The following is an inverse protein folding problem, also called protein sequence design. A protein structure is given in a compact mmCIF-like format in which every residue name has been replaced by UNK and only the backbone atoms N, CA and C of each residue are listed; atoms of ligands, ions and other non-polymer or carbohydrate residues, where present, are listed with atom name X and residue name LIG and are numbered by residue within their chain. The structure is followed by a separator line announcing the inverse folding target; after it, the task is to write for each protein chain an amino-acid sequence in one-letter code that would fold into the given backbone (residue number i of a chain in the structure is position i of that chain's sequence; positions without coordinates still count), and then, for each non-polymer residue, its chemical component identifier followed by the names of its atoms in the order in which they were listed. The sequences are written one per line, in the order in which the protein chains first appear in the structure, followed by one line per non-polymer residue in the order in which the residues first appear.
data_IF_214082964673
#
_entry.id   IF_214082964673
#
_cell.length_a   1.000
_cell.length_b   1.000
_cell.length_c   1.000
_cell.angle_alpha   90.00
_cell.angle_beta   90.00
_cell.angle_gamma   90.00
#
_symmetry.space_group_name_H-M   'P 1'
#
loop_
_entity.id
_entity.type
_entity.pdbx_description
1 polymer ?
#
# COMPACT_ATOMS: atom_id res chain seq x y z
N UNK A 1 -0.16 -1.05 24.55
CA UNK A 1 1.13 -1.23 23.57
C UNK A 1 0.01 -0.47 22.47
N UNK A 2 0.85 0.33 21.38
CA UNK A 2 -0.22 0.99 20.07
C UNK A 2 0.51 0.48 18.89
N UNK A 3 0.29 -0.86 17.98
CA UNK A 3 1.14 -1.32 16.84
C UNK A 3 0.35 -0.04 15.78
N UNK A 4 1.24 0.77 14.85
CA UNK A 4 0.87 1.18 13.84
C UNK A 4 1.62 0.04 12.44
N UNK A 5 0.20 0.12 11.83
CA UNK A 5 0.17 -0.94 10.78
C UNK A 5 -0.14 0.13 9.36
N UNK A 6 0.95 0.07 8.38
CA UNK A 6 0.33 0.75 7.33
C UNK A 6 -0.06 -0.01 6.00
N UNK A 7 -1.23 0.20 5.55
CA UNK A 7 -2.28 -1.05 4.62
C UNK A 7 -2.13 -0.28 3.74
N UNK A 8 -1.35 -0.73 2.15
CA UNK A 8 -1.35 -0.25 0.96
C UNK A 8 -3.00 -1.18 0.18
N UNK A 9 -3.26 -0.16 -1.02
CA UNK A 9 -4.28 -1.29 -1.74
C UNK A 9 -4.29 -0.60 -2.86
N UNK A 10 -3.83 -1.35 -4.22
CA UNK A 10 -3.84 -1.36 -5.35
C UNK A 10 -4.78 -1.49 -6.09
N UNK A 11 -5.05 -0.25 -6.76
CA UNK A 11 -6.27 -0.72 -8.03
C UNK A 11 -5.27 0.21 -9.75
N UNK A 12 -4.97 -0.75 -10.48
CA UNK A 12 -4.82 -0.19 -11.82
C UNK A 12 -6.27 -0.02 -12.77
N UNK A 13 -6.17 1.79 -12.57
CA UNK A 13 -6.93 1.86 -12.99
C UNK A 13 -6.70 3.27 -14.44
N UNK A 14 -6.61 3.08 -15.60
CA UNK A 14 -6.14 3.80 -16.67
C UNK A 14 -7.58 4.55 -16.60
N UNK A 15 -7.44 5.81 -16.67
CA UNK A 15 -8.23 6.62 -17.08
C UNK A 15 -7.58 7.73 -18.03
N UNK A 16 -8.32 7.58 -19.31
CA UNK A 16 -7.46 8.89 -20.27
C UNK A 16 -8.61 10.01 -19.88
N UNK A 17 -7.91 11.49 -19.50
CA UNK A 17 -8.46 12.71 -19.57
C UNK A 17 -8.51 13.41 -20.29
N UNK A 18 -9.13 13.88 -20.94
CA UNK A 18 -9.00 15.33 -21.61
C UNK A 18 -8.08 16.74 -21.61
N UNK A 19 -7.28 17.31 -22.01
CA UNK A 19 -6.37 18.22 -21.70
C UNK A 19 -7.22 19.41 -21.41
N UNK A 20 -7.15 19.74 -20.36
CA UNK A 20 -7.79 20.94 -20.16
C UNK A 20 -6.82 22.13 -19.34
N UNK A 21 -6.21 23.13 -19.86
CA UNK A 21 -5.33 24.00 -19.75
C UNK A 21 -6.00 24.61 -18.31
N UNK A 22 -5.42 24.51 -17.27
CA UNK A 22 -5.63 25.64 -16.25
C UNK A 22 -4.00 25.98 -15.33
N UNK A 23 -3.99 27.52 -15.94
CA UNK A 23 -2.70 28.04 -15.33
C UNK A 23 -2.66 28.15 -13.66
N UNK A 24 -2.70 27.45 -12.67
CA UNK A 24 -2.18 27.68 -11.44
C UNK A 24 -0.36 28.00 -11.15
N UNK A 25 -0.59 29.19 -10.35
CA UNK A 25 0.54 29.29 -9.93
C UNK A 25 1.33 28.89 -9.04
N UNK A 26 2.69 27.95 -8.84
CA UNK A 26 3.55 28.18 -8.25
C UNK A 26 3.37 27.28 -6.92
N UNK A 27 3.22 25.82 -6.59
CA UNK A 27 3.74 25.16 -6.25
C UNK A 27 4.39 24.04 -5.97
N UNK A 28 5.82 24.50 -5.76
CA UNK A 28 7.15 24.06 -6.15
C UNK A 28 7.01 22.33 -5.52
N UNK A 29 6.52 21.47 -6.39
CA UNK A 29 6.91 20.22 -6.28
C UNK A 29 8.55 19.34 -6.39
N UNK A 30 9.04 19.02 -5.12
CA UNK A 30 10.03 18.99 -4.42
C UNK A 30 10.42 18.18 -5.91
N UNK A 31 11.43 18.28 -7.46
CA UNK A 31 11.78 17.23 -8.42
C UNK A 31 13.05 16.60 -7.59
N UNK A 32 12.64 15.42 -6.90
CA UNK A 32 14.28 14.57 -6.77
C UNK A 32 14.70 14.34 -8.23
N UNK A 33 16.07 14.63 -7.75
CA UNK A 33 17.26 14.13 -8.92
C UNK A 33 17.38 12.92 -9.49
N UNK A 34 17.06 12.75 -10.56
CA UNK A 34 17.18 11.61 -11.56
C UNK A 34 18.30 10.31 -10.54
N UNK A 35 19.29 10.69 -10.64
CA UNK A 35 20.59 9.74 -9.23
C UNK A 35 19.63 9.60 -8.09
N UNK A 36 18.49 10.24 -7.20
CA UNK A 36 18.21 9.88 -6.15
C UNK A 36 16.96 8.33 -6.11
N UNK A 37 16.28 8.65 -6.94
CA UNK A 37 15.29 8.28 -8.24
C UNK A 37 15.88 7.01 -8.20
N UNK A 38 17.09 6.44 -8.82
CA UNK A 38 17.42 5.10 -9.07
C UNK A 38 18.21 4.62 -8.44
N UNK A 39 18.47 5.54 -7.09
CA UNK A 39 18.91 4.50 -6.03
C UNK A 39 18.06 4.21 -5.25
N UNK A 40 16.96 5.20 -4.98
CA UNK A 40 16.00 4.57 -4.22
C UNK A 40 15.21 3.46 -4.68
N UNK A 41 15.22 3.47 -6.25
CA UNK A 41 14.59 2.10 -6.80
C UNK A 41 15.61 0.37 -6.38
N UNK A 42 16.86 0.79 -6.78
CA UNK A 42 17.94 -0.18 -6.42
C UNK A 42 17.85 -0.68 -4.96
N UNK A 43 17.40 0.36 -4.23
CA UNK A 43 17.31 0.18 -2.42
C UNK A 43 16.26 -0.95 -2.22
N UNK A 44 14.67 -0.66 -3.01
CA UNK A 44 13.44 -1.11 -2.50
C UNK A 44 13.56 -2.38 -3.81
N UNK A 45 14.20 -3.14 -4.84
CA UNK A 45 14.73 -4.19 -5.40
C UNK A 45 16.02 -5.13 -4.26
N UNK A 46 16.74 -4.30 -4.01
CA UNK A 46 17.37 -5.20 -2.75
C UNK A 46 17.12 -5.52 -1.97
N UNK A 47 16.01 -4.23 -1.19
CA UNK A 47 14.87 -4.94 0.01
C UNK A 47 14.07 -6.24 -0.44
N UNK A 48 13.42 -6.20 -1.37
CA UNK A 48 12.73 -7.04 -1.92
C UNK A 48 13.33 -7.98 -2.03
N UNK A 49 14.50 -8.57 -2.87
CA UNK A 49 15.00 -10.17 -2.29
C UNK A 49 15.75 -10.15 -1.15
N UNK A 50 16.20 -9.81 -0.43
CA UNK A 50 16.67 -9.59 1.00
C UNK A 50 15.45 -10.58 1.43
N UNK A 51 14.22 -10.18 1.34
CA UNK A 51 13.10 -10.63 2.08
C UNK A 51 12.78 -12.05 1.39
N UNK A 52 13.45 -12.58 0.33
CA UNK A 52 12.97 -13.87 -0.14
C UNK A 52 11.14 -13.79 -0.70
N UNK A 53 11.07 -12.33 -1.33
CA UNK A 53 9.36 -11.97 -1.46
C UNK A 53 8.78 -12.54 -3.13
N UNK A 54 9.80 -13.31 -4.09
CA UNK A 54 9.62 -13.63 -4.99
C UNK A 54 8.53 -14.79 -4.84
N UNK A 55 7.79 -14.58 -6.02
CA UNK A 55 6.39 -15.77 -6.31
C UNK A 55 5.93 -15.67 -4.86
N UNK A 56 5.85 -14.77 -4.30
CA UNK A 56 5.16 -14.84 -2.77
C UNK A 56 4.31 -13.66 -2.94
N UNK A 57 5.13 -12.17 -2.86
CA UNK A 57 4.39 -10.93 -3.01
C UNK A 57 4.43 -10.35 -4.23
N UNK A 58 3.76 -9.54 -5.38
CA UNK A 58 3.17 -8.91 -6.24
C UNK A 58 4.31 -7.72 -5.81
N UNK A 59 5.84 -7.93 -6.83
CA UNK A 59 6.42 -6.59 -7.05
C UNK A 59 6.16 -5.37 -7.10
N UNK A 60 5.25 -4.89 -7.72
CA UNK A 60 4.29 -3.74 -8.10
C UNK A 60 3.47 -2.85 -6.74
N UNK A 61 2.99 -4.48 -6.22
CA UNK A 61 2.44 -3.93 -4.41
C UNK A 61 3.16 -3.61 -3.58
N UNK A 62 4.43 -4.64 -4.01
CA UNK A 62 5.66 -4.29 -2.81
C UNK A 62 6.27 -2.68 -2.82
N UNK A 63 6.31 -2.60 -4.36
CA UNK A 63 7.23 -1.05 -4.67
C UNK A 63 6.23 -0.02 -4.06
N UNK A 64 5.26 -0.05 -4.21
CA UNK A 64 4.34 0.88 -4.16
C UNK A 64 3.89 1.40 -2.58
N UNK A 65 4.26 0.39 -1.60
CA UNK A 65 3.70 -0.49 -0.09
C UNK A 65 4.71 0.39 0.55
N UNK A 66 6.12 0.32 -0.10
CA UNK A 66 7.53 0.71 0.32
C UNK A 66 7.64 1.71 -0.04
N UNK A 67 7.01 2.62 -1.28
CA UNK A 67 7.34 3.90 -1.36
C UNK A 67 6.10 4.77 -0.37
N UNK A 68 4.69 4.21 -0.39
CA UNK A 68 3.81 4.67 0.97
C UNK A 68 4.96 5.12 2.26
N UNK A 69 5.38 3.73 2.56
CA UNK A 69 5.91 3.61 3.71
C UNK A 69 7.12 4.97 3.96
N UNK A 70 7.73 5.11 3.15
CA UNK A 70 9.31 5.82 3.13
C UNK A 70 8.59 7.28 3.20
N UNK A 71 7.52 7.64 2.61
CA UNK A 71 6.43 9.06 2.86
C UNK A 71 5.97 9.49 4.04
N UNK A 72 5.76 8.19 4.93
CA UNK A 72 5.12 8.42 6.41
C UNK A 72 5.95 8.59 7.22
N UNK A 73 6.41 9.84 7.93
CA UNK A 73 7.56 10.07 8.61
C UNK A 73 7.49 9.70 10.34
N UNK A 74 5.91 9.64 10.71
CA UNK A 74 5.48 9.79 11.89
C UNK A 74 4.74 8.43 12.40
N UNK A 75 5.19 7.55 12.35
CA UNK A 75 5.30 6.01 12.29
C UNK A 75 5.90 6.10 13.55
N UNK A 76 5.35 4.78 14.16
CA UNK A 76 5.90 4.14 15.76
C UNK A 76 6.67 3.25 15.70
N UNK A 77 6.44 2.39 14.86
CA UNK A 77 7.15 1.28 14.79
C UNK A 77 7.59 0.87 13.06
N UNK A 78 8.68 0.57 13.09
CA UNK A 78 9.36 0.00 11.94
C UNK A 78 8.24 -1.55 10.84
N UNK A 79 6.94 -1.27 10.62
CA UNK A 79 5.92 -2.75 10.53
C UNK A 79 4.81 -1.44 9.36
N UNK A 80 5.34 -2.59 8.33
CA UNK A 80 4.45 -2.73 6.79
C UNK A 80 3.79 -3.24 6.89
N UNK A 81 1.98 -3.19 6.36
CA UNK A 81 1.14 -4.01 6.12
C UNK A 81 0.51 -3.80 5.31
N UNK A 82 0.81 -4.85 3.80
CA UNK A 82 0.43 -4.60 2.24
C UNK A 82 -1.30 -5.33 2.45
N UNK A 83 -1.78 -5.77 1.73
CA UNK A 83 -3.04 -5.98 1.55
C UNK A 83 -3.03 -5.95 -0.22
N UNK A 84 -2.66 -6.90 -1.03
CA UNK A 84 -2.96 -6.95 -2.35
C UNK A 84 -4.22 -7.43 -3.04
N UNK A 85 -5.14 -6.82 -3.71
CA UNK A 85 -6.29 -6.92 -3.81
C UNK A 85 -6.36 -7.25 -5.23
N UNK A 86 -5.48 -7.50 -5.80
CA UNK A 86 -5.14 -8.03 -7.36
C UNK A 86 -5.61 -9.83 -6.94
N UNK A 87 -5.53 -10.15 -5.34
CA UNK A 87 -5.75 -11.15 -5.77
C UNK A 87 -7.52 -12.02 -4.58
N UNK A 88 -7.61 -12.70 -5.22
CA UNK A 88 -9.03 -12.86 -4.73
C UNK A 88 -8.98 -13.33 -3.15
N UNK A 89 -10.11 -13.44 -2.61
CA UNK A 89 -10.14 -13.75 -0.66
C UNK A 89 -9.70 -14.42 -0.09
N UNK A 90 -9.85 -15.28 -1.70
CA UNK A 90 -9.82 -16.79 -1.02
C UNK A 90 -7.89 -17.41 -0.83
N UNK A 91 -7.32 -16.66 -1.15
CA UNK A 91 -5.45 -16.65 -1.17
C UNK A 91 -4.98 -15.56 -0.38
N UNK A 92 -3.79 -15.73 -0.31
CA UNK A 92 -2.91 -15.10 1.20
C UNK A 92 -3.13 -14.02 0.18
N UNK A 93 -3.27 -12.50 0.75
CA UNK A 93 -3.22 -11.22 0.53
C UNK A 93 -2.64 -10.32 1.34
N UNK A 94 -2.65 -10.57 2.41
CA UNK A 94 -2.42 -9.83 3.41
C UNK A 94 -1.02 -10.23 3.90
N UNK A 95 0.22 -9.47 4.27
CA UNK A 95 1.35 -9.46 4.34
C UNK A 95 1.36 -8.54 5.28
N UNK A 96 2.51 -8.66 6.32
CA UNK A 96 2.98 -7.61 7.56
C UNK A 96 4.48 -7.99 7.48
N UNK A 97 4.84 -6.90 7.35
CA UNK A 97 7.01 -6.74 7.38
C UNK A 97 7.14 -5.96 8.29
N UNK A 98 8.23 -6.84 8.98
CA UNK A 98 9.40 -6.05 9.89
C UNK A 98 10.30 -5.24 8.84
N UNK A 99 10.05 -3.99 8.85
CA UNK A 99 11.07 -3.19 7.73
C UNK A 99 12.22 -3.31 8.77
N UNK A 100 12.62 -2.84 9.81
CA UNK A 100 13.77 -2.38 10.65
C UNK A 100 14.71 -3.79 10.19
N UNK A 101 14.56 -5.02 11.05
CA UNK A 101 14.63 -6.45 10.32
C UNK A 101 14.69 -7.09 9.05
N UNK A 102 14.08 -6.61 7.76
CA UNK A 102 13.90 -6.99 6.61
C UNK A 102 12.98 -8.42 6.12
N UNK A 103 12.76 -8.82 7.29
CA UNK A 103 11.59 -10.09 6.76
C UNK A 103 9.83 -9.86 7.30
N UNK A 104 9.38 -10.93 6.52
CA UNK A 104 7.55 -11.03 5.97
C UNK A 104 7.55 -11.55 7.91
N UNK A 105 6.41 -11.12 8.76
CA UNK A 105 6.01 -11.51 10.00
C UNK A 105 4.97 -12.37 9.80
N UNK A 106 4.12 -12.13 8.58
CA UNK A 106 2.49 -13.00 8.93
C UNK A 106 2.28 -12.55 7.15
N UNK A 107 1.37 -13.90 6.68
CA UNK A 107 1.18 -13.86 5.37
C UNK A 107 -0.50 -14.04 5.48
N UNK A 108 -1.52 -14.02 5.54
CA UNK A 108 -3.16 -14.20 5.65
C UNK A 108 -3.95 -13.96 4.41
N UNK A 109 -4.93 -14.65 4.68
CA UNK A 109 -6.06 -14.10 3.76
C UNK A 109 -6.74 -13.09 4.61
N UNK A 110 -7.62 -12.08 3.58
CA UNK A 110 -8.30 -11.52 4.56
C UNK A 110 -9.56 -10.74 3.50
N UNK A 111 -10.93 -10.61 4.27
CA UNK A 111 -11.84 -10.39 3.78
C UNK A 111 -11.60 -8.65 2.87
N UNK A 112 -12.71 -8.27 2.32
CA UNK A 112 -13.13 -6.89 1.85
C UNK A 112 -14.55 -6.91 1.92
N UNK A 113 -14.74 -5.49 1.80
CA UNK A 113 -15.88 -3.89 2.06
C UNK A 113 -16.53 -5.63 1.13
N UNK A 114 -17.87 -5.42 1.92
CA UNK A 114 -19.35 -6.63 1.77
C UNK A 114 -19.46 -5.71 -0.27
N UNK A 115 -19.18 -4.85 -0.11
CA UNK A 115 -19.94 -4.25 -1.31
C UNK A 115 -18.85 -3.69 -2.28
N UNK A 116 -17.30 -4.61 -1.85
CA UNK A 116 -16.39 -4.61 -2.76
C UNK A 116 -16.26 -5.45 -3.91
N UNK A 117 -16.94 -6.57 -3.83
CA UNK A 117 -17.01 -7.20 -4.87
C UNK A 117 -17.22 -8.78 -4.56
N UNK A 118 -17.34 -9.72 -4.86
CA UNK A 118 -17.60 -11.32 -4.70
C UNK A 118 -15.57 -11.93 -4.46
N UNK A 119 -15.33 -12.86 -4.77
CA UNK A 119 -13.71 -13.73 -4.18
C UNK A 119 -13.01 -12.17 -4.47
N UNK A 120 -13.36 -11.61 -5.76
CA UNK A 120 -12.29 -10.30 -6.30
C UNK A 120 -12.68 -9.40 -5.64
N UNK A 121 -11.99 -7.66 -4.71
CA UNK A 121 -12.24 -6.62 -4.79
C UNK A 121 -12.11 -5.96 -5.93
N UNK A 122 -13.70 -5.19 -6.66
CA UNK A 122 -13.48 -5.22 -8.33
C UNK A 122 -13.92 -3.19 -7.68
N UNK A 123 -14.54 -2.70 -6.55
CA UNK A 123 -15.03 -1.82 -6.17
C UNK A 123 -14.45 -1.08 -5.17
N UNK A 124 -13.86 0.25 -4.92
CA UNK A 124 -13.94 0.98 -3.83
C UNK A 124 -13.78 2.08 -3.71
N UNK A 125 -14.40 2.64 -2.33
CA UNK A 125 -14.50 3.87 -2.07
C UNK A 125 -13.85 4.69 -0.76
N UNK A 126 -13.78 5.73 -0.37
CA UNK A 126 -12.90 6.29 0.79
C UNK A 126 -14.32 6.95 1.33
N UNK A 127 -15.14 6.90 1.04
CA UNK A 127 -16.84 7.43 1.26
C UNK A 127 -17.37 6.80 2.38
N UNK A 128 -17.49 7.37 3.96
CA UNK A 128 -18.03 6.60 5.17
C UNK A 128 -19.11 6.47 4.50
N UNK A 129 -19.56 5.16 4.86
CA UNK A 129 -20.95 4.04 5.06
C UNK A 129 -20.67 3.41 3.61
N UNK A 130 -19.81 3.60 2.64
CA UNK A 130 -19.88 3.04 1.89
C UNK A 130 -19.88 1.13 1.92
N UNK A 131 -19.54 1.08 3.00
CA UNK A 131 -19.13 -0.55 2.90
C UNK A 131 -18.17 -1.19 1.91
N UNK A 132 -17.42 -0.39 1.66
CA UNK A 132 -16.36 -1.06 0.39
C UNK A 132 -15.23 -0.98 0.75
N UNK A 133 -14.36 -1.42 0.23
CA UNK A 133 -12.58 -1.13 1.39
C UNK A 133 -12.06 0.27 0.46
N UNK A 134 -11.42 0.71 1.25
CA UNK A 134 -10.61 2.23 0.98
C UNK A 134 -9.74 1.81 0.37
N UNK A 135 -9.00 2.56 -0.88
CA UNK A 135 -7.98 2.85 -0.96
C UNK A 135 -6.61 3.60 -0.92
N UNK A 136 -5.55 3.22 -0.56
CA UNK A 136 -4.33 4.22 -0.25
C UNK A 136 -3.63 3.43 1.05
N UNK A 137 -2.66 4.41 1.81
CA UNK A 137 -1.99 4.52 2.93
C UNK A 137 -3.13 4.68 3.97
N UNK A 138 -2.67 4.43 5.19
CA UNK A 138 -2.70 4.94 6.29
C UNK A 138 -2.18 4.19 7.69
N UNK A 139 -2.28 5.38 8.59
CA UNK A 139 -1.71 4.50 9.90
C UNK A 139 -2.71 4.03 10.47
N UNK A 140 -2.72 3.01 11.26
CA UNK A 140 -3.49 2.17 12.34
C UNK A 140 -3.03 2.56 13.57
N UNK A 141 -4.60 3.21 14.30
CA UNK A 141 -4.51 3.54 15.71
C UNK A 141 -4.62 2.40 16.33
N UNK A 142 -5.54 2.69 17.69
CA UNK A 142 -5.18 2.09 18.76
C UNK A 142 -6.62 0.92 18.47
N UNK A 143 -6.18 -0.39 19.12
CA UNK A 143 -7.69 -1.23 19.02
C UNK A 143 -8.66 -0.69 19.54
N UNK A 144 -9.61 -1.10 18.95
CA UNK A 144 -11.11 -1.55 19.61
C UNK A 144 -11.80 -2.07 19.36
N UNK A 145 -12.75 -3.11 20.16
CA UNK A 145 -13.51 -3.92 20.27
C UNK A 145 -14.91 -3.53 19.53
N UNK A 146 -14.29 -4.13 18.03
CA UNK A 146 -15.51 -4.36 16.85
C UNK A 146 -17.33 -4.67 17.86
N UNK A 147 -18.63 -3.94 17.21
CA UNK A 147 -19.66 -4.19 17.34
C UNK A 147 -20.29 -5.54 16.78
#
# INVERSE_FOLDING_TARGET
MQNHIIKFFLSAMFLSFPCAYFTAEGESVPTESPVAAVKAADEVVSLYHSMQLEGVVNWRAFKQAVTGYNRIKNRKRDVLTLIDFSKPSTEKRLYVFDMKHRRMLYSSVVSHGKNSGGNYATSFSNEYGSYKSSLGFYLTASPYQGR
#
